data_IF_674220657495
#
_entry.id   IF_674220657495
#
_cell.length_a   1.000
_cell.length_b   1.000
_cell.length_c   1.000
_cell.angle_alpha   90.00
_cell.angle_beta   90.00
_cell.angle_gamma   90.00
#
_symmetry.space_group_name_H-M   'P 1'
#
loop_
_entity.id
_entity.type
_entity.pdbx_description
1 polymer ?
#
# COMPACT_ATOMS: atom_id res chain seq x y z
N UNK A 1 -1.06 9.81 9.81
CA UNK A 1 -0.39 9.56 8.84
C UNK A 1 1.32 9.73 8.81
N UNK A 2 2.38 8.87 10.10
CA UNK A 2 3.09 8.92 10.67
C UNK A 2 4.54 8.35 9.43
N UNK A 3 5.51 8.57 9.75
CA UNK A 3 6.81 7.08 9.68
C UNK A 3 6.49 6.20 10.82
N UNK A 4 6.49 4.87 10.31
CA UNK A 4 6.53 3.80 10.97
C UNK A 4 5.08 3.57 11.25
N UNK A 5 4.02 3.96 10.58
CA UNK A 5 3.05 3.68 10.76
C UNK A 5 2.56 2.02 10.29
N UNK A 6 1.67 1.26 10.72
CA UNK A 6 1.57 -0.06 10.03
C UNK A 6 0.48 -0.14 9.09
N UNK A 7 0.74 -0.26 7.63
CA UNK A 7 0.30 -0.61 6.73
C UNK A 7 -0.18 -2.05 6.67
N UNK A 8 -1.51 -2.15 6.04
CA UNK A 8 -1.62 -3.32 5.45
C UNK A 8 -1.83 -3.23 3.83
N UNK A 9 -1.43 -3.69 2.72
CA UNK A 9 -1.75 -3.60 1.48
C UNK A 9 -2.25 -4.64 1.02
N UNK A 10 -3.31 -4.57 0.42
CA UNK A 10 -4.26 -5.40 0.08
C UNK A 10 -4.06 -5.37 -1.20
N UNK A 11 -4.47 -6.19 -1.92
CA UNK A 11 -4.76 -6.69 -3.13
C UNK A 11 -6.19 -6.99 -3.99
N UNK A 12 -6.79 -6.30 -4.55
CA UNK A 12 -8.28 -6.19 -5.00
C UNK A 12 -8.23 -6.47 -6.04
N UNK A 13 -8.11 -6.27 -7.32
CA UNK A 13 -7.89 -6.96 -8.32
C UNK A 13 -6.75 -7.09 -9.13
N UNK A 14 -6.52 -8.31 -9.21
CA UNK A 14 -5.68 -9.01 -11.00
C UNK A 14 -6.65 -9.57 -11.58
N UNK A 15 -6.14 -8.57 -12.68
CA UNK A 15 -7.39 -8.94 -14.08
C UNK A 15 -6.44 -10.39 -14.25
N UNK A 16 -6.55 -11.84 -13.68
CA UNK A 16 -6.30 -12.89 -14.23
C UNK A 16 -7.41 -13.22 -14.85
N UNK A 17 -7.41 -13.84 -16.04
CA UNK A 17 -8.53 -14.03 -16.88
C UNK A 17 -9.55 -14.90 -15.95
N UNK A 18 -9.09 -15.55 -14.93
CA UNK A 18 -9.68 -16.39 -14.36
C UNK A 18 -10.52 -15.99 -13.38
N UNK A 19 -10.89 -15.20 -13.15
CA UNK A 19 -11.67 -14.13 -12.16
C UNK A 19 -11.02 -14.54 -10.91
N UNK A 20 -9.43 -14.70 -10.53
CA UNK A 20 -9.69 -14.99 -9.07
C UNK A 20 -9.22 -14.14 -8.45
N UNK A 21 -9.76 -13.24 -7.27
CA UNK A 21 -9.56 -12.34 -6.22
C UNK A 21 -8.69 -12.78 -5.81
N UNK A 22 -7.39 -12.23 -5.67
CA UNK A 22 -6.02 -12.28 -4.82
C UNK A 22 -6.52 -11.71 -3.36
N UNK A 23 -6.62 -12.09 -2.29
CA UNK A 23 -7.10 -11.45 -1.16
C UNK A 23 -5.46 -11.50 -0.16
N UNK A 24 -4.22 -11.69 -0.42
CA UNK A 24 -3.44 -11.23 -0.43
C UNK A 24 -3.11 -9.65 0.02
N UNK A 25 -2.61 -9.71 1.98
CA UNK A 25 -2.60 -8.81 2.57
C UNK A 25 -0.94 -9.29 3.18
N UNK A 26 -0.05 -8.01 2.62
CA UNK A 26 0.99 -7.85 2.75
C UNK A 26 1.32 -6.62 4.09
N UNK A 27 1.86 -6.94 4.87
CA UNK A 27 2.64 -6.22 6.30
C UNK A 27 3.34 -5.15 5.41
N UNK A 28 3.08 -4.16 5.36
CA UNK A 28 4.22 -2.69 5.15
C UNK A 28 3.96 -1.70 6.53
N UNK A 29 4.93 -0.72 6.35
CA UNK A 29 5.20 0.14 7.49
C UNK A 29 5.60 1.69 6.43
N UNK A 30 4.57 2.90 6.73
CA UNK A 30 5.14 3.94 6.35
C UNK A 30 6.68 4.38 5.97
N UNK A 31 7.38 4.52 5.02
CA UNK A 31 8.65 5.08 5.13
C UNK A 31 8.75 6.64 4.66
N UNK A 32 8.03 7.49 3.99
CA UNK A 32 7.32 9.04 3.98
C UNK A 32 6.30 8.81 3.37
N UNK A 33 5.59 10.03 3.21
CA UNK A 33 4.39 10.40 2.11
C UNK A 33 4.62 11.80 1.72
N UNK A 34 4.28 12.07 0.18
CA UNK A 34 4.82 12.99 -0.49
C UNK A 34 3.27 13.40 -0.69
N UNK A 35 2.70 14.57 -0.41
CA UNK A 35 1.25 15.15 -0.60
C UNK A 35 1.43 15.52 -1.81
N UNK A 36 2.62 16.49 -2.16
CA UNK A 36 2.47 17.02 -3.63
C UNK A 36 2.50 16.40 -4.80
N UNK A 37 2.38 14.34 -4.73
CA UNK A 37 2.59 13.75 -5.91
C UNK A 37 1.15 12.99 -5.14
N UNK A 38 0.79 13.18 -4.34
CA UNK A 38 -0.08 11.82 -3.77
C UNK A 38 0.31 10.50 -3.45
N UNK A 39 1.50 10.74 -3.29
CA UNK A 39 2.29 8.98 -3.19
C UNK A 39 2.80 8.80 -1.84
N UNK A 40 2.49 7.30 -1.30
CA UNK A 40 3.26 7.10 -0.44
C UNK A 40 3.85 6.01 -0.53
N UNK A 41 5.74 6.09 0.37
CA UNK A 41 6.32 5.51 0.18
C UNK A 41 6.71 4.19 1.51
N UNK A 42 6.42 2.55 1.25
CA UNK A 42 6.06 2.06 2.20
C UNK A 42 6.82 1.15 1.94
N UNK A 43 7.11 0.55 3.08
CA UNK A 43 8.24 -0.38 3.20
C UNK A 43 7.54 -1.86 3.22
N UNK A 44 7.95 -3.15 2.35
CA UNK A 44 7.86 -4.07 3.22
C UNK A 44 8.08 -4.79 4.04
N UNK A 45 7.51 -5.87 4.65
CA UNK A 45 8.35 -6.20 5.86
C UNK A 45 8.01 -7.93 5.59
N UNK A 46 7.01 -8.29 5.52
CA UNK A 46 7.03 -9.79 5.32
C UNK A 46 6.79 -10.55 3.95
N UNK A 47 6.72 -9.77 2.56
CA UNK A 47 6.77 -10.10 1.54
C UNK A 47 7.68 -9.82 0.86
N UNK A 48 7.71 -10.51 -0.50
CA UNK A 48 8.98 -9.70 -1.49
C UNK A 48 8.46 -9.57 -2.58
N UNK A 49 8.99 -7.91 -3.35
CA UNK A 49 8.54 -7.12 -4.35
C UNK A 49 8.10 -8.24 -5.60
N UNK A 50 8.33 -9.24 -5.95
CA UNK A 50 7.61 -10.04 -7.11
C UNK A 50 6.71 -10.23 -6.83
N UNK A 51 6.18 -10.60 -5.66
CA UNK A 51 4.82 -10.58 -5.21
C UNK A 51 3.65 -9.70 -5.64
N UNK A 52 4.28 -8.08 -5.33
CA UNK A 52 3.60 -6.84 -5.61
C UNK A 52 3.53 -6.89 -7.39
N UNK A 53 2.35 -6.46 -7.54
CA UNK A 53 1.76 -6.88 -9.07
C UNK A 53 2.00 -4.65 -9.42
N UNK A 54 2.44 -4.17 -10.35
CA UNK A 54 2.25 -2.77 -10.45
C UNK A 54 1.07 -2.46 -11.63
N UNK A 55 -0.08 -3.86 -12.25
CA UNK A 55 -1.01 -3.40 -13.00
C UNK A 55 -2.41 -4.30 -11.57
N UNK A 56 -1.73 -4.00 -10.53
CA UNK A 56 -2.73 -4.50 -10.07
C UNK A 56 -3.56 -2.89 -9.24
N UNK A 57 -4.58 -3.15 -9.19
CA UNK A 57 -5.20 -2.24 -7.88
C UNK A 57 -4.78 -2.33 -6.14
N UNK A 58 -4.93 -1.92 -5.58
CA UNK A 58 -4.44 -2.40 -4.24
C UNK A 58 -5.33 -1.17 -3.57
N UNK A 59 -5.44 -1.27 -1.87
CA UNK A 59 -6.59 -0.60 -0.95
C UNK A 59 -5.26 -0.74 -0.17
N UNK A 60 -4.29 0.11 0.71
CA UNK A 60 -3.91 0.43 1.40
C UNK A 60 -4.30 0.76 2.60
N UNK A 61 -3.96 0.03 3.77
CA UNK A 61 -4.96 0.67 5.29
C UNK A 61 -4.04 0.85 6.38
N UNK A 62 -3.77 1.70 6.67
CA UNK A 62 -3.07 2.54 7.60
C UNK A 62 -3.81 3.03 8.97
N UNK A 63 -3.45 2.24 10.04
CA UNK A 63 -3.69 2.58 11.34
C UNK A 63 -3.08 3.11 11.83
N UNK A 64 -3.35 4.44 12.57
CA UNK A 64 -2.41 5.59 13.24
C UNK A 64 -3.20 5.86 14.35
N UNK A 65 -3.05 5.44 15.30
CA UNK A 65 -3.83 5.31 16.83
C UNK A 65 -5.33 5.56 16.54
N UNK A 66 -5.95 6.63 16.50
CA UNK A 66 -7.47 6.42 16.72
C UNK A 66 -8.20 6.70 15.43
N UNK A 67 -7.33 6.82 14.61
CA UNK A 67 -7.42 7.14 12.57
C UNK A 67 -7.29 6.09 11.61
N UNK A 68 -8.58 5.65 11.06
CA UNK A 68 -8.00 4.24 9.53
C UNK A 68 -7.99 4.97 8.66
N UNK A 69 -6.93 5.08 7.82
CA UNK A 69 -6.87 5.22 6.74
C UNK A 69 -7.24 4.20 5.31
N UNK A 70 -7.93 4.49 4.69
CA UNK A 70 -8.47 3.73 3.34
C UNK A 70 -8.08 4.09 1.71
N UNK A 71 -7.00 4.00 1.54
CA UNK A 71 -6.39 4.44 0.46
C UNK A 71 -6.22 3.49 -0.72
N UNK A 72 -7.19 3.69 -1.65
CA UNK A 72 -7.00 2.79 -2.86
C UNK A 72 -6.23 3.37 -4.14
N UNK A 73 -5.49 2.76 -5.17
CA UNK A 73 -4.49 3.14 -5.83
C UNK A 73 -3.59 2.10 -6.41
N UNK A 74 -2.42 2.43 -6.95
CA UNK A 74 -1.66 1.08 -7.39
C UNK A 74 -0.23 1.56 -7.20
N UNK A 75 0.20 0.11 -7.45
CA UNK A 75 2.23 0.47 -7.24
C UNK A 75 2.86 1.30 -8.53
N UNK A 76 3.46 2.02 -8.88
CA UNK A 76 4.28 3.13 -9.57
C UNK A 76 5.14 2.02 -10.04
N UNK A 77 6.19 2.00 -8.45
CA UNK A 77 7.23 1.14 -8.39
C UNK A 77 7.89 1.11 -7.52
N UNK A 78 8.79 -0.20 -7.22
CA UNK A 78 8.62 -0.99 -6.72
C UNK A 78 10.34 -1.42 -6.71
N UNK A 79 11.37 -1.21 -5.90
CA UNK A 79 12.45 -0.96 -5.51
C UNK A 79 13.19 -2.03 -4.21
N UNK A 80 14.59 -2.00 -4.28
CA UNK A 80 15.30 -2.64 -2.79
C UNK A 80 15.71 -1.32 -3.17
N UNK A 81 16.02 -0.54 -1.55
CA UNK A 81 16.54 0.15 -1.26
C UNK A 81 17.70 0.29 -0.40
N UNK A 82 18.36 1.21 0.56
CA UNK A 82 19.23 1.27 2.10
C UNK A 82 18.24 0.38 3.22
N UNK A 83 16.99 1.64 2.94
CA UNK A 83 15.67 0.87 3.59
C UNK A 83 14.97 -0.34 3.66
N UNK A 84 15.56 -0.74 2.85
CA UNK A 84 14.90 -2.36 2.54
C UNK A 84 13.89 -2.21 1.08
N UNK A 85 12.83 -2.93 0.99
CA UNK A 85 11.99 -3.44 0.17
C UNK A 85 10.81 -2.58 -0.03
N UNK A 86 11.42 -1.24 -0.44
CA UNK A 86 10.51 0.10 -1.20
C UNK A 86 9.06 0.36 -2.05
N UNK A 87 8.02 0.39 -1.98
CA UNK A 87 7.17 0.74 -2.70
C UNK A 87 6.90 2.18 -2.88
N UNK A 88 6.20 2.11 -4.26
CA UNK A 88 6.00 3.89 -4.48
C UNK A 88 4.47 3.65 -4.88
N UNK A 89 3.02 3.64 -4.03
CA UNK A 89 1.98 3.49 -3.91
C UNK A 89 1.43 4.55 -4.21
N UNK A 90 1.09 5.20 -5.38
CA UNK A 90 0.08 6.00 -5.98
C UNK A 90 -1.11 5.85 -5.98
N UNK A 91 -1.54 7.15 -4.64
CA UNK A 91 -3.20 7.14 -4.32
C UNK A 91 -4.02 7.86 -5.12
N UNK A 92 -5.04 6.82 -5.79
CA UNK A 92 -6.10 7.48 -6.83
C UNK A 92 -7.20 8.11 -6.21
N UNK A 93 -7.89 6.92 -5.45
CA UNK A 93 -8.84 7.36 -4.49
C UNK A 93 -8.68 7.27 -2.82
N UNK A 94 -8.89 7.85 -1.94
CA UNK A 94 -8.54 8.30 -0.67
C UNK A 94 -9.76 8.58 0.23
N UNK A 95 -10.03 7.46 1.19
CA UNK A 95 -11.22 7.47 2.14
C UNK A 95 -10.44 7.04 3.64
N UNK A 96 -11.21 8.15 4.35
CA UNK A 96 -10.48 8.28 6.22
C UNK A 96 -11.49 8.28 6.55
N UNK A 97 -11.02 6.84 7.80
CA UNK A 97 -12.30 6.79 8.91
C UNK A 97 -11.74 6.92 10.12
N UNK A 98 -12.89 7.96 10.48
CA UNK A 98 -12.14 8.52 11.88
C UNK A 98 -12.80 7.33 13.03
N UNK A 99 -12.21 6.32 14.06
CA UNK A 99 -12.69 5.64 14.91
C UNK A 99 -13.13 6.33 15.82
N UNK A 100 -14.81 6.37 16.13
CA UNK A 100 -15.53 6.81 17.45
C UNK A 100 -15.47 5.78 18.61
#
# INVERSE_FOLDING_TARGET
MEKGDKVILQMQKSVAENGQIDDRKHSCSILRYDPAKECIYLLLEDTVLTEISLDGIYTCRIRSKEKEYRLNGRIRERYLSEAGKVLEFQVEDGSYVVCE
#
